data_IF_344703446787
#
_entry.id   IF_344703446787
#
_cell.length_a   1.000
_cell.length_b   1.000
_cell.length_c   1.000
_cell.angle_alpha   90.00
_cell.angle_beta   90.00
_cell.angle_gamma   90.00
#
_symmetry.space_group_name_H-M   'P 1'
#
loop_
_entity.id
_entity.type
_entity.pdbx_description
1 polymer ?
#
# COMPACT_ATOMS: atom_id res chain seq x y z
N UNK A 1 51.59 66.84 20.12
CA UNK A 1 52.54 65.67 20.23
C UNK A 1 51.54 64.67 20.43
N UNK A 2 51.68 63.38 20.25
CA UNK A 2 51.01 62.37 20.21
C UNK A 2 50.96 61.60 18.77
N UNK A 3 51.91 60.97 17.92
CA UNK A 3 51.57 60.20 16.76
C UNK A 3 50.85 58.80 16.66
N UNK A 4 49.57 58.97 16.20
CA UNK A 4 50.14 57.36 15.42
C UNK A 4 49.11 57.59 14.16
N UNK A 5 49.85 56.85 13.12
CA UNK A 5 49.44 56.75 11.51
C UNK A 5 48.09 56.42 11.04
N UNK A 6 48.05 56.38 10.16
CA UNK A 6 46.54 56.52 9.01
C UNK A 6 47.10 55.26 8.34
N UNK A 7 46.72 54.05 8.21
CA UNK A 7 46.83 52.79 7.60
C UNK A 7 45.49 52.97 6.95
N UNK A 8 45.74 52.87 5.71
CA UNK A 8 44.97 52.57 4.51
C UNK A 8 44.54 51.06 4.66
N UNK A 9 43.44 50.26 4.91
CA UNK A 9 43.09 48.65 4.55
C UNK A 9 43.27 48.65 3.45
N UNK A 10 44.50 47.96 2.59
CA UNK A 10 44.06 48.13 1.18
C UNK A 10 43.24 46.60 0.93
N UNK A 11 42.07 46.31 0.30
CA UNK A 11 40.99 45.23 -0.07
C UNK A 11 42.31 44.12 -1.02
N UNK A 12 42.53 43.07 -0.14
CA UNK A 12 43.08 41.88 -1.06
C UNK A 12 42.16 41.08 -1.57
N UNK A 13 42.00 41.48 -2.59
CA UNK A 13 41.54 40.26 -3.49
C UNK A 13 41.54 39.13 -3.77
N UNK A 14 41.47 37.83 -3.00
CA UNK A 14 41.59 36.51 -2.90
C UNK A 14 40.91 36.02 -3.99
N UNK A 15 41.44 35.32 -5.54
CA UNK A 15 40.81 34.86 -6.58
C UNK A 15 40.29 33.48 -5.31
N UNK A 16 38.75 33.56 -5.07
CA UNK A 16 38.44 31.92 -5.02
C UNK A 16 38.33 31.15 -6.70
N UNK A 17 39.58 30.12 -6.60
CA UNK A 17 39.49 29.15 -7.52
C UNK A 17 38.14 28.33 -7.90
N UNK A 18 37.27 28.81 -8.42
CA UNK A 18 36.57 27.74 -9.04
C UNK A 18 37.14 26.23 -9.43
N UNK A 19 37.04 25.67 -8.34
CA UNK A 19 37.09 24.28 -9.67
C UNK A 19 35.54 23.88 -10.54
N UNK A 20 35.41 24.18 -11.45
CA UNK A 20 34.52 23.99 -12.03
C UNK A 20 34.73 22.24 -12.25
N UNK A 21 33.94 21.60 -11.53
CA UNK A 21 34.06 20.61 -12.33
C UNK A 21 32.61 20.45 -13.38
N UNK A 22 33.66 20.34 -14.45
CA UNK A 22 32.73 19.89 -15.82
C UNK A 22 32.00 18.28 -14.99
N UNK A 23 30.71 18.69 -14.94
CA UNK A 23 30.25 17.18 -15.20
C UNK A 23 29.65 17.07 -16.53
N UNK A 24 30.80 16.28 -17.40
CA UNK A 24 31.02 16.02 -18.43
C UNK A 24 29.67 14.80 -18.19
N UNK A 25 28.74 15.19 -18.70
CA UNK A 25 27.24 14.02 -18.43
C UNK A 25 27.98 12.89 -19.26
N UNK A 26 28.54 11.76 -18.78
CA UNK A 26 28.63 10.53 -19.15
C UNK A 26 27.57 10.07 -20.44
N UNK A 27 28.23 9.48 -21.54
CA UNK A 27 27.04 9.02 -22.58
C UNK A 27 25.74 8.72 -21.88
N UNK A 28 24.62 8.99 -22.46
CA UNK A 28 23.52 8.44 -21.92
C UNK A 28 23.33 6.55 -21.74
N UNK A 29 23.31 6.50 -20.79
CA UNK A 29 23.10 4.63 -20.47
C UNK A 29 22.21 4.48 -21.79
N UNK A 30 22.69 3.24 -22.16
CA UNK A 30 21.88 2.29 -23.03
C UNK A 30 20.56 2.24 -22.51
N UNK A 31 19.34 2.99 -23.60
CA UNK A 31 18.08 2.69 -22.83
C UNK A 31 17.86 1.64 -22.33
N UNK A 32 17.55 1.06 -20.69
CA UNK A 32 17.07 0.09 -20.43
C UNK A 32 15.90 -0.84 -20.58
N UNK A 33 16.26 -1.65 -21.83
CA UNK A 33 15.08 -2.49 -22.18
C UNK A 33 13.94 -2.70 -21.60
N UNK A 34 13.10 -1.94 -22.13
CA UNK A 34 11.57 -2.02 -21.11
C UNK A 34 11.19 -3.37 -21.42
N UNK A 35 10.77 -4.21 -20.31
CA UNK A 35 10.75 -5.91 -20.04
C UNK A 35 8.90 -5.69 -19.60
N UNK A 36 8.34 -5.77 -20.07
CA UNK A 36 6.43 -5.73 -19.86
C UNK A 36 6.33 -6.93 -19.13
N UNK A 37 6.05 -6.91 -18.31
CA UNK A 37 5.81 -8.42 -17.37
C UNK A 37 4.23 -8.79 -17.54
N UNK A 38 3.43 -7.82 -18.18
CA UNK A 38 1.95 -8.21 -18.69
C UNK A 38 1.11 -7.08 -19.66
N UNK A 39 0.44 -7.45 -20.36
CA UNK A 39 -0.30 -7.07 -21.64
C UNK A 39 -1.81 -6.93 -21.39
N UNK A 40 -2.89 -5.82 -21.53
CA UNK A 40 -4.15 -5.91 -21.72
C UNK A 40 -4.66 -6.25 -19.93
N UNK A 41 -4.39 -4.62 -18.97
CA UNK A 41 -4.75 -4.77 -17.89
C UNK A 41 -6.56 -3.96 -17.74
N UNK A 42 -6.85 -3.74 -16.61
CA UNK A 42 -7.78 -2.97 -16.59
C UNK A 42 -7.29 -1.69 -15.99
N UNK A 43 -8.03 -0.52 -16.11
CA UNK A 43 -7.58 0.37 -14.94
C UNK A 43 -7.51 -0.05 -14.00
N UNK A 44 -6.18 0.79 -12.97
CA UNK A 44 -5.46 0.02 -12.09
C UNK A 44 -4.91 -1.42 -12.41
N UNK A 45 -4.03 -2.10 -13.52
CA UNK A 45 -3.88 -3.48 -13.85
C UNK A 45 -2.92 -3.97 -12.08
N UNK A 46 -2.05 -2.90 -11.49
CA UNK A 46 -1.62 -2.76 -10.44
C UNK A 46 -2.95 -1.60 -9.74
N UNK A 47 -2.60 -2.12 -8.24
CA UNK A 47 -3.21 -1.29 -7.43
C UNK A 47 -2.11 -0.48 -6.65
N UNK A 48 -2.86 0.80 -6.04
CA UNK A 48 -1.87 1.84 -5.08
C UNK A 48 -1.38 1.17 -3.92
N UNK A 49 -1.11 1.98 -3.23
CA UNK A 49 -0.50 1.71 -1.93
C UNK A 49 -1.56 1.02 -0.47
N UNK A 50 -2.93 1.56 -1.27
CA UNK A 50 -3.98 1.05 -0.21
C UNK A 50 -4.08 -0.46 -0.54
N UNK A 51 -3.29 -1.31 -1.35
CA UNK A 51 -3.80 -2.83 -1.43
C UNK A 51 -2.31 -3.55 -1.90
N UNK A 52 -1.81 -4.22 -0.86
CA UNK A 52 -0.37 -4.59 -1.24
C UNK A 52 -0.02 -5.57 0.02
N UNK A 53 1.17 -6.33 -0.76
CA UNK A 53 2.34 -6.43 -1.85
C UNK A 53 1.32 -6.92 -2.88
N UNK A 54 1.77 -6.22 -3.73
CA UNK A 54 1.30 -7.13 -5.32
C UNK A 54 2.87 -7.93 -5.97
N UNK A 55 4.19 -7.67 -4.99
CA UNK A 55 5.08 -8.57 -5.28
C UNK A 55 5.66 -9.24 -3.96
N UNK A 56 6.02 -10.25 -4.27
CA UNK A 56 7.41 -11.04 -3.40
C UNK A 56 8.55 -11.29 -3.86
N UNK A 57 9.78 -11.26 -3.45
CA UNK A 57 10.69 -11.85 -3.56
C UNK A 57 11.37 -13.33 -2.38
N UNK A 58 11.11 -14.30 -2.98
CA UNK A 58 11.61 -15.44 -2.67
C UNK A 58 12.36 -16.43 -3.14
N UNK A 59 13.36 -16.87 -2.63
CA UNK A 59 14.42 -17.54 -2.88
C UNK A 59 14.78 -17.64 -4.16
N UNK A 60 15.14 -16.42 -4.51
CA UNK A 60 16.26 -16.21 -5.92
C UNK A 60 15.11 -15.18 -6.81
N UNK A 61 13.43 -15.65 -6.85
CA UNK A 61 12.67 -15.47 -7.89
C UNK A 61 12.20 -14.32 -7.63
N UNK A 62 11.58 -13.06 -7.94
CA UNK A 62 10.07 -12.40 -7.64
C UNK A 62 8.98 -13.38 -8.15
N UNK A 63 7.88 -13.07 -7.91
CA UNK A 63 6.39 -13.37 -7.92
C UNK A 63 5.69 -11.85 -7.90
N UNK A 64 5.08 -12.24 -8.92
CA UNK A 64 4.19 -10.73 -9.42
C UNK A 64 2.70 -11.21 -9.44
N UNK A 65 1.78 -10.41 -9.08
CA UNK A 65 0.29 -10.49 -8.88
C UNK A 65 -0.07 -9.19 -9.71
N UNK A 66 -1.62 -9.26 -10.78
CA UNK A 66 -2.08 -7.99 -11.15
C UNK A 66 -3.04 -8.23 -11.96
N UNK A 67 -3.79 -7.40 -12.38
CA UNK A 67 -5.12 -8.01 -13.31
C UNK A 67 -4.75 -7.73 -14.41
N UNK A 68 -4.57 -8.73 -15.05
CA UNK A 68 -4.25 -8.89 -16.86
C UNK A 68 -5.37 -9.40 -17.82
N UNK A 69 -5.19 -10.05 -18.42
CA UNK A 69 -5.71 -10.72 -19.75
C UNK A 69 -7.08 -10.09 -20.23
N UNK A 70 -7.05 -8.92 -19.84
CA UNK A 70 -8.37 -7.97 -20.14
C UNK A 70 -8.72 -7.98 -21.54
N UNK A 71 -10.27 -7.86 -21.91
CA UNK A 71 -10.94 -7.82 -22.94
C UNK A 71 -11.26 -6.17 -23.42
N UNK A 72 -10.37 -5.40 -24.24
CA UNK A 72 -10.67 -4.21 -24.70
C UNK A 72 -12.10 -3.90 -24.55
N UNK A 73 -12.21 -2.71 -24.18
CA UNK A 73 -13.83 -1.97 -23.84
C UNK A 73 -13.48 -0.44 -24.41
N UNK A 74 -14.61 0.42 -25.18
CA UNK A 74 -14.47 1.82 -25.18
C UNK A 74 -14.50 2.31 -24.26
N UNK A 75 -14.87 2.23 -23.00
CA UNK A 75 -14.88 2.63 -21.55
C UNK A 75 -14.08 2.40 -20.92
N UNK A 76 -12.78 1.68 -21.06
CA UNK A 76 -11.91 1.37 -20.31
C UNK A 76 -12.21 0.54 -18.75
N UNK A 77 -13.19 -0.65 -19.09
CA UNK A 77 -13.77 -0.99 -17.84
C UNK A 77 -13.56 -2.22 -18.50
N UNK A 78 -12.59 -2.99 -18.98
CA UNK A 78 -12.42 -4.18 -19.38
C UNK A 78 -12.02 -4.94 -18.45
N UNK A 79 -13.32 -6.30 -18.34
CA UNK A 79 -12.90 -7.66 -17.36
C UNK A 79 -11.74 -7.97 -17.46
N UNK A 80 -10.82 -7.76 -16.65
CA UNK A 80 -9.74 -8.25 -16.30
C UNK A 80 -9.20 -10.08 -15.32
N UNK A 81 -8.85 -10.68 -15.69
CA UNK A 81 -8.45 -11.92 -13.93
C UNK A 81 -7.35 -11.49 -13.52
N UNK A 82 -7.51 -12.09 -12.11
CA UNK A 82 -6.22 -11.79 -11.57
C UNK A 82 -5.58 -13.10 -11.81
N UNK A 83 -4.05 -12.07 -11.91
CA UNK A 83 -2.64 -13.20 -12.96
C UNK A 83 -1.85 -13.39 -11.87
N UNK A 84 -0.85 -14.73 -12.11
CA UNK A 84 0.50 -14.56 -11.38
C UNK A 84 1.65 -14.46 -12.80
N UNK A 85 2.49 -13.91 -12.18
CA UNK A 85 3.56 -14.37 -13.28
C UNK A 85 5.14 -13.95 -12.13
N UNK A 86 6.51 -14.83 -12.63
CA UNK A 86 7.17 -14.66 -12.10
C UNK A 86 8.33 -14.38 -13.04
N UNK A 87 9.42 -14.01 -12.10
CA UNK A 87 10.81 -13.12 -12.68
C UNK A 87 11.60 -13.85 -11.91
N UNK A 88 12.30 -14.46 -12.90
CA UNK A 88 14.28 -14.96 -12.50
C UNK A 88 14.98 -13.72 -12.81
N UNK A 89 15.35 -12.69 -12.00
CA UNK A 89 16.66 -11.68 -12.14
C UNK A 89 17.97 -11.86 -12.72
N UNK A 90 18.12 -13.86 -12.82
CA UNK A 90 19.29 -13.42 -13.13
C UNK A 90 19.42 -14.09 -14.53
N UNK A 91 18.42 -14.73 -15.06
CA UNK A 91 18.09 -14.86 -16.33
C UNK A 91 17.59 -13.64 -17.21
N UNK A 92 16.67 -12.61 -16.39
CA UNK A 92 16.01 -11.23 -16.80
C UNK A 92 14.46 -12.00 -17.39
N UNK A 93 13.65 -13.38 -17.00
CA UNK A 93 13.19 -13.45 -17.93
C UNK A 93 11.59 -13.70 -16.91
N UNK A 94 10.72 -13.31 -17.78
CA UNK A 94 9.02 -13.68 -16.85
C UNK A 94 9.20 -14.95 -17.56
N UNK A 95 8.28 -15.88 -16.58
CA UNK A 95 7.30 -16.96 -17.13
C UNK A 95 6.25 -16.54 -17.98
N UNK A 96 5.39 -17.86 -18.04
CA UNK A 96 3.96 -17.47 -18.94
C UNK A 96 2.98 -17.34 -18.12
N UNK A 97 2.03 -15.83 -17.73
CA UNK A 97 1.37 -15.48 -16.86
C UNK A 97 0.05 -16.93 -16.79
N UNK A 98 -0.07 -17.09 -15.07
CA UNK A 98 -1.13 -17.94 -15.12
C UNK A 98 -2.44 -16.90 -14.18
N UNK A 99 -3.40 -17.65 -14.82
CA UNK A 99 -4.63 -16.96 -14.42
C UNK A 99 -5.20 -17.61 -12.85
N UNK A 100 -5.43 -16.60 -11.42
CA UNK A 100 -5.62 -17.24 -10.56
C UNK A 100 -7.52 -17.99 -10.56
N UNK A 101 -8.30 -17.58 -11.34
CA UNK A 101 -9.40 -17.94 -11.26
C UNK A 101 -10.03 -17.97 -12.92
N UNK A 102 -11.34 -18.16 -13.03
CA UNK A 102 -12.21 -18.62 -14.30
C UNK A 102 -13.11 -17.04 -14.53
N UNK A 103 -12.90 -16.42 -13.34
CA UNK A 103 -13.77 -15.37 -12.88
C UNK A 103 -12.89 -14.18 -13.44
N UNK A 104 -13.61 -13.51 -14.09
CA UNK A 104 -13.29 -11.82 -14.58
C UNK A 104 -13.83 -11.03 -14.00
N UNK A 105 -12.99 -9.63 -13.52
CA UNK A 105 -13.92 -8.51 -12.68
C UNK A 105 -13.39 -7.43 -13.71
N UNK A 106 -14.56 -6.31 -13.45
CA UNK A 106 -14.20 -4.99 -13.60
C UNK A 106 -13.90 -4.23 -12.37
N UNK A 107 -14.12 -4.70 -11.56
CA UNK A 107 -13.68 -3.90 -10.28
C UNK A 107 -12.39 -3.77 -9.60
N UNK A 108 -12.00 -2.31 -10.02
CA UNK A 108 -10.06 -2.79 -9.99
C UNK A 108 -9.65 -2.73 -8.27
N UNK A 109 -10.51 -2.99 -7.64
CA UNK A 109 -10.75 -3.26 -5.93
C UNK A 109 -10.24 -4.79 -5.57
N UNK A 110 -10.65 -5.45 -6.99
CA UNK A 110 -10.82 -7.01 -6.63
C UNK A 110 -9.20 -7.74 -6.76
N UNK A 111 -8.09 -6.18 -7.47
CA UNK A 111 -6.44 -6.47 -7.59
C UNK A 111 -6.18 -8.02 -6.70
N UNK A 112 -5.13 -8.88 -6.89
CA UNK A 112 -4.58 -9.63 -6.34
C UNK A 112 -3.47 -8.87 -5.02
N UNK A 113 -3.37 -9.39 -4.00
CA UNK A 113 -1.90 -9.19 -3.17
C UNK A 113 -1.54 -10.77 -3.25
N UNK A 114 0.01 -10.83 -2.84
CA UNK A 114 0.60 -11.79 -2.68
C UNK A 114 1.89 -11.57 -1.90
N UNK A 115 1.83 -12.62 -0.49
CA UNK A 115 2.87 -12.55 0.20
C UNK A 115 3.72 -13.67 0.62
N UNK A 116 4.61 -13.99 1.15
CA UNK A 116 4.95 -14.95 1.75
C UNK A 116 5.35 -15.41 3.82
N UNK A 117 4.69 -16.27 3.79
CA UNK A 117 4.90 -16.99 5.35
C UNK A 117 6.29 -17.29 5.94
N UNK A 118 6.84 -18.14 7.04
CA UNK A 118 7.71 -17.98 7.04
C UNK A 118 8.21 -19.72 6.71
N UNK A 119 7.65 -20.54 6.61
CA UNK A 119 8.06 -21.82 5.70
C UNK A 119 7.94 -21.62 4.31
N UNK A 120 7.91 -20.63 3.65
CA UNK A 120 8.00 -20.17 2.66
C UNK A 120 7.36 -20.60 1.55
N UNK A 121 6.02 -20.43 2.12
CA UNK A 121 4.92 -20.97 1.12
C UNK A 121 4.13 -19.34 0.28
N UNK A 122 3.62 -19.42 -0.46
CA UNK A 122 3.30 -18.39 -1.14
C UNK A 122 1.62 -18.32 -0.48
N UNK A 123 1.46 -17.14 -0.71
CA UNK A 123 -0.16 -16.86 0.13
C UNK A 123 -0.60 -15.48 -1.15
N UNK A 124 -1.85 -15.93 -1.80
CA UNK A 124 -2.71 -14.96 -2.36
C UNK A 124 -4.26 -14.64 -1.71
N UNK A 125 -4.61 -13.25 -1.93
CA UNK A 125 -5.70 -12.66 -1.72
C UNK A 125 -6.22 -12.02 -2.71
N UNK A 126 -7.17 -12.27 -3.29
CA UNK A 126 -7.88 -11.80 -4.16
C UNK A 126 -9.37 -11.21 -4.51
N UNK A 127 -10.10 -10.43 -4.98
CA UNK A 127 -11.49 -10.20 -5.32
C UNK A 127 -11.91 -9.52 -4.25
N UNK A 128 -11.22 -8.55 -3.34
CA UNK A 128 -11.58 -8.44 -2.18
C UNK A 128 -12.45 -6.55 -2.33
N UNK A 129 -13.57 -6.62 -2.26
CA UNK A 129 -14.67 -5.52 -2.13
C UNK A 129 -15.91 -5.50 -1.41
N UNK A 130 -15.69 -5.21 0.09
CA UNK A 130 -16.61 -5.68 0.46
C UNK A 130 -17.52 -6.96 0.74
N UNK A 131 -15.91 -8.29 0.03
CA UNK A 131 -16.26 -9.44 0.37
C UNK A 131 -15.31 -9.93 1.32
N UNK A 132 -15.18 -11.45 1.41
CA UNK A 132 -14.08 -12.29 1.82
C UNK A 132 -13.02 -12.14 0.88
N UNK A 133 -13.34 -12.36 -0.56
CA UNK A 133 -12.54 -12.46 -1.30
C UNK A 133 -12.31 -14.03 -1.23
N UNK A 134 -11.21 -14.80 -2.21
CA UNK A 134 -10.67 -15.60 -2.08
C UNK A 134 -9.11 -15.74 -1.93
N UNK A 135 -8.40 -16.40 -1.10
CA UNK A 135 -7.71 -16.72 -0.19
C UNK A 135 -6.87 -18.12 -0.58
N UNK A 136 -5.55 -18.11 -0.98
CA UNK A 136 -5.17 -19.15 -1.62
C UNK A 136 -3.67 -19.50 -0.89
N UNK A 137 -3.34 -20.14 -0.72
CA UNK A 137 -2.09 -20.74 -0.14
C UNK A 137 -1.41 -21.74 -0.92
N UNK A 138 0.11 -22.04 -1.74
CA UNK A 138 0.97 -22.71 -2.18
C UNK A 138 0.41 -24.19 -1.29
N UNK A 139 0.78 -24.75 -2.26
CA UNK A 139 0.57 -26.34 -1.50
C UNK A 139 2.14 -27.24 -1.10
N UNK A 140 2.84 -26.23 -1.38
CA UNK A 140 4.38 -26.58 -1.37
C UNK A 140 4.84 -25.47 -1.16
N UNK A 141 6.42 -25.15 -0.60
CA UNK A 141 7.15 -24.08 0.09
C UNK A 141 7.58 -23.69 -1.94
N UNK A 142 8.02 -22.24 -2.06
CA UNK A 142 8.44 -21.82 -2.85
C UNK A 142 10.09 -22.20 -3.09
N UNK A 143 10.10 -23.04 -4.25
CA UNK A 143 11.34 -23.70 -4.79
C UNK A 143 12.34 -22.58 -5.66
N UNK A 144 13.31 -22.87 -6.22
CA UNK A 144 14.00 -22.18 -6.82
C UNK A 144 13.36 -22.59 -8.48
N UNK A 145 12.59 -23.91 -8.45
CA UNK A 145 12.45 -24.66 -9.98
C UNK A 145 10.98 -24.18 -10.09
N UNK A 146 10.33 -23.43 -11.39
CA UNK A 146 9.27 -22.77 -11.64
C UNK A 146 8.31 -23.60 -11.57
N UNK A 147 7.88 -24.73 -11.08
CA UNK A 147 6.92 -25.99 -10.98
C UNK A 147 5.45 -24.88 -11.28
N UNK A 148 4.45 -25.35 -11.62
CA UNK A 148 3.34 -25.34 -11.71
C UNK A 148 2.73 -24.98 -9.99
N UNK A 149 2.26 -23.52 -9.68
CA UNK A 149 2.22 -23.55 -8.05
C UNK A 149 0.97 -23.82 -8.26
N UNK A 150 0.56 -25.09 -7.20
CA UNK A 150 -0.04 -25.87 -7.16
C UNK A 150 -1.78 -24.78 -5.72
N UNK A 151 -2.51 -24.53 -5.50
CA UNK A 151 -3.28 -23.77 -4.52
C UNK A 151 -3.87 -24.36 -3.94
N UNK A 152 -4.03 -24.16 -2.65
CA UNK A 152 -4.68 -24.88 -1.30
C UNK A 152 -6.02 -23.38 -1.49
N UNK A 153 -7.49 -23.67 -1.44
CA UNK A 153 -8.20 -22.59 -0.83
C UNK A 153 -8.43 -22.37 1.23
N UNK A 154 -7.84 -21.28 1.10
CA UNK A 154 -7.91 -21.37 2.47
C UNK A 154 -9.26 -20.78 3.18
N UNK A 155 -9.27 -20.72 4.59
CA UNK A 155 -10.70 -20.35 5.27
C UNK A 155 -10.73 -18.54 5.10
N UNK A 156 -11.97 -17.96 4.68
CA UNK A 156 -11.73 -16.28 5.03
C UNK A 156 -11.33 -16.22 5.85
N UNK A 157 -10.47 -14.64 5.79
CA UNK A 157 -9.53 -13.72 6.69
C UNK A 157 -10.65 -13.44 7.42
N UNK A 158 -11.42 -12.67 7.10
CA UNK A 158 -12.94 -11.75 7.61
C UNK A 158 -14.00 -12.00 6.73
N UNK A 159 -15.19 -12.02 7.16
CA UNK A 159 -16.40 -11.94 6.61
C UNK A 159 -16.45 -10.77 5.36
N UNK A 160 -15.80 -9.66 5.25
CA UNK A 160 -15.51 -8.70 4.59
C UNK A 160 -14.21 -8.00 4.68
N UNK A 161 -13.74 -7.84 3.53
CA UNK A 161 -12.72 -6.69 3.41
C UNK A 161 -12.34 -5.74 2.23
N UNK A 162 -12.08 -4.84 2.40
CA UNK A 162 -11.34 -3.81 0.98
C UNK A 162 -10.26 -3.55 1.47
N UNK A 163 -9.33 -3.51 0.58
CA UNK A 163 -8.04 -2.77 0.61
C UNK A 163 -7.36 -3.72 1.39
N UNK A 164 -7.15 -5.22 1.13
CA UNK A 164 -5.78 -5.65 2.22
C UNK A 164 -4.17 -5.09 2.13
N UNK A 165 -4.07 -5.30 2.87
CA UNK A 165 -2.47 -5.02 3.12
C UNK A 165 -1.83 -5.65 4.49
N UNK A 166 -0.91 -6.73 3.61
CA UNK A 166 -0.27 -7.49 4.65
C UNK A 166 1.28 -7.32 4.70
N UNK A 167 1.51 -7.56 5.86
CA UNK A 167 3.11 -6.98 6.58
C UNK A 167 3.43 -8.36 7.42
N UNK A 168 4.86 -8.79 7.31
CA UNK A 168 5.48 -9.35 8.46
C UNK A 168 5.75 -8.09 9.76
N UNK A 169 5.38 -8.80 10.96
CA UNK A 169 5.25 -7.86 12.45
C UNK A 169 6.59 -9.33 12.94
N UNK A 170 6.81 -8.47 14.43
CA UNK A 170 7.26 -9.38 15.11
C UNK A 170 7.14 -10.37 15.66
N UNK A 171 7.86 -11.47 16.09
CA UNK A 171 7.64 -13.02 16.65
C UNK A 171 7.09 -13.80 15.29
N UNK A 172 7.71 -13.12 13.87
CA UNK A 172 7.00 -14.49 12.89
C UNK A 172 5.87 -14.17 12.32
N UNK A 173 5.43 -13.38 12.72
CA UNK A 173 3.46 -13.07 12.90
C UNK A 173 3.82 -12.60 11.63
N UNK A 174 1.85 -12.68 11.10
CA UNK A 174 1.56 -11.41 9.93
C UNK A 174 0.30 -10.96 10.24
N UNK A 175 0.24 -9.75 9.93
CA UNK A 175 -1.04 -8.74 10.19
C UNK A 175 -1.21 -8.38 8.67
N UNK A 176 -2.70 -8.41 8.35
CA UNK A 176 -3.56 -7.74 7.49
C UNK A 176 -4.49 -6.78 7.84
N UNK A 177 -4.06 -5.39 7.72
CA UNK A 177 -4.84 -4.35 7.88
C UNK A 177 -5.90 -4.00 6.08
N UNK A 178 -7.06 -3.63 6.71
CA UNK A 178 -8.13 -3.41 5.64
C UNK A 178 -9.76 -2.49 6.34
N UNK A 179 -10.33 -2.26 5.60
CA UNK A 179 -11.20 -1.71 5.64
C UNK A 179 -12.51 -2.50 5.61
N UNK A 180 -13.59 -2.47 6.43
CA UNK A 180 -14.44 -3.52 6.76
C UNK A 180 -15.78 -3.74 5.68
N UNK A 181 -15.92 -2.65 5.16
CA UNK A 181 -17.12 -2.56 4.20
C UNK A 181 -16.53 -1.13 3.35
N UNK A 182 -17.76 -0.97 3.28
CA UNK A 182 -17.69 0.74 1.79
C UNK A 182 -16.96 1.78 2.99
N UNK A 183 -17.18 3.18 1.38
CA UNK A 183 -16.51 3.93 2.15
C UNK A 183 -16.53 4.92 3.58
N UNK A 184 -17.82 4.87 4.47
CA UNK A 184 -17.81 5.25 5.70
C UNK A 184 -17.35 4.15 6.91
N UNK A 185 -17.27 2.60 6.29
CA UNK A 185 -16.76 2.05 7.24
C UNK A 185 -15.67 2.27 7.89
N UNK A 186 -16.11 1.07 9.42
CA UNK A 186 -14.29 1.10 10.00
C UNK A 186 -13.10 0.59 9.35
N UNK A 187 -12.22 0.91 9.95
CA UNK A 187 -10.76 0.37 9.46
C UNK A 187 -10.03 -0.56 10.45
N UNK A 188 -9.60 -1.81 10.08
CA UNK A 188 -9.29 -2.93 11.73
C UNK A 188 -8.19 -3.70 11.25
N UNK A 189 -7.24 -4.57 11.89
CA UNK A 189 -6.42 -5.40 11.10
C UNK A 189 -7.00 -6.78 12.01
N UNK A 190 -6.19 -7.78 11.19
CA UNK A 190 -5.97 -9.28 11.61
C UNK A 190 -4.54 -9.78 11.82
N UNK A 191 -3.90 -10.30 12.80
CA UNK A 191 -2.96 -10.93 12.96
C UNK A 191 -2.98 -12.45 12.70
N UNK A 192 -2.18 -13.42 12.53
CA UNK A 192 -1.82 -14.77 12.12
C UNK A 192 -0.69 -15.05 13.16
N UNK A 193 -0.78 -15.59 14.09
CA UNK A 193 0.14 -16.68 14.26
C UNK A 193 0.88 -17.73 14.03
N UNK A 194 0.36 -17.89 13.17
CA UNK A 194 0.26 -19.70 12.23
C UNK A 194 0.41 -19.88 11.06
N UNK A 195 1.10 -19.17 10.52
CA UNK A 195 1.35 -18.91 8.63
C UNK A 195 0.05 -18.24 8.28
N UNK A 196 -0.59 -17.80 8.59
CA UNK A 196 -2.05 -17.25 7.91
C UNK A 196 -3.34 -18.38 7.83
N UNK A 197 -3.31 -19.29 8.94
CA UNK A 197 -4.41 -20.58 9.03
C UNK A 197 -5.62 -20.30 9.98
N UNK A 198 -5.10 -19.54 10.87
CA UNK A 198 -5.99 -18.45 11.77
C UNK A 198 -5.28 -16.99 11.70
N UNK A 199 -6.83 -16.23 11.82
CA UNK A 199 -6.90 -14.85 11.74
C UNK A 199 -7.44 -14.41 13.17
N UNK A 200 -7.02 -13.40 13.67
CA UNK A 200 -7.89 -12.95 15.49
C UNK A 200 -7.18 -11.33 14.97
N UNK A 201 -8.21 -10.67 15.70
CA UNK A 201 -7.96 -8.90 15.84
C UNK A 201 -8.27 -8.54 17.34
N UNK A 202 -7.93 -6.99 17.01
CA UNK A 202 -8.55 -6.42 18.13
C UNK A 202 -10.56 -6.58 18.15
N UNK A 203 -10.52 -6.04 19.66
CA UNK A 203 -12.25 -6.48 20.44
C UNK A 203 -12.96 -5.74 19.32
N UNK A 204 -12.16 -4.08 19.33
CA UNK A 204 -12.46 -3.00 18.50
C UNK A 204 -11.78 -2.78 17.79
N UNK A 205 -12.47 -2.04 16.27
CA UNK A 205 -11.75 -1.41 15.18
C UNK A 205 -11.12 -0.40 15.82
N UNK A 206 -10.11 -0.07 14.77
CA UNK A 206 -9.27 0.76 14.93
C UNK A 206 -9.59 2.17 14.95
N UNK A 207 -10.15 2.47 13.57
CA UNK A 207 -11.05 4.17 13.50
C UNK A 207 -12.14 3.74 13.29
N UNK A 208 -13.82 4.50 13.89
CA UNK A 208 -14.31 4.44 12.42
C UNK A 208 -15.07 6.32 12.53
N UNK A 209 -14.54 6.24 10.93
CA UNK A 209 -14.96 8.34 11.28
C UNK A 209 -15.98 8.75 10.83
N UNK A 210 -17.23 7.27 10.41
CA UNK A 210 -18.81 7.86 10.56
C UNK A 210 -19.45 7.97 12.04
N UNK A 211 -18.57 7.54 12.69
CA UNK A 211 -19.49 7.47 14.33
C UNK A 211 -19.58 8.62 14.68
N UNK A 212 -20.11 8.54 15.71
CA UNK A 212 -20.50 9.64 16.77
C UNK A 212 -20.80 11.02 16.26
N UNK A 213 -21.44 10.88 15.28
CA UNK A 213 -22.32 12.23 14.17
C UNK A 213 -21.68 12.60 13.46
N UNK A 214 -20.34 12.21 12.80
CA UNK A 214 -20.24 12.20 11.65
C UNK A 214 -20.11 11.55 10.51
N UNK A 215 -21.42 11.49 10.58
CA UNK A 215 -22.07 11.32 9.27
C UNK A 215 -21.35 11.24 7.94
N UNK A 216 -21.19 10.38 7.01
CA UNK A 216 -20.74 10.00 5.54
C UNK A 216 -18.84 10.23 5.89
N UNK A 217 -18.57 10.52 6.71
CA UNK A 217 -17.22 10.64 7.11
C UNK A 217 -16.37 9.75 6.76
N UNK A 218 -14.93 9.44 5.59
CA UNK A 218 -14.66 8.43 5.14
C UNK A 218 -12.92 8.69 5.11
N UNK A 219 -12.38 7.72 5.48
CA UNK A 219 -10.67 7.70 5.39
C UNK A 219 -9.84 6.68 3.86
N UNK A 220 -8.50 7.45 3.47
CA UNK A 220 -8.37 5.84 2.62
C UNK A 220 -6.55 6.18 3.75
N UNK A 221 -6.15 5.08 4.12
CA UNK A 221 -5.01 4.97 4.84
C UNK A 221 -4.11 4.52 4.13
N UNK A 222 -2.83 4.21 4.29
CA UNK A 222 -1.37 3.95 4.03
C UNK A 222 -0.76 3.70 5.74
N UNK A 223 -0.37 2.50 5.86
CA UNK A 223 0.51 1.69 7.04
C UNK A 223 1.35 0.98 6.83
N UNK A 224 2.45 1.36 7.58
CA UNK A 224 3.86 0.71 7.65
C UNK A 224 3.96 0.13 8.95
N UNK A 225 4.94 -1.11 8.92
CA UNK A 225 5.15 -1.56 10.72
C UNK A 225 6.54 -0.86 10.82
N UNK A 226 7.00 -0.86 11.97
CA UNK A 226 7.91 -0.27 12.52
C UNK A 226 9.20 -1.33 12.51
N UNK A 227 10.28 -0.63 12.80
CA UNK A 227 11.48 -1.19 12.20
C UNK A 227 11.73 -2.61 12.73
N UNK A 228 10.96 -3.16 14.26
CA UNK A 228 11.01 -3.93 15.23
C UNK A 228 9.47 -4.49 15.14
N UNK A 229 8.84 -4.47 14.10
CA UNK A 229 7.56 -5.04 14.07
C UNK A 229 6.41 -5.12 15.28
N UNK A 230 6.56 -4.36 16.07
CA UNK A 230 5.94 -4.00 17.42
C UNK A 230 4.85 -3.35 17.62
N UNK A 231 5.04 -2.15 16.56
CA UNK A 231 4.12 -0.90 16.01
C UNK A 231 3.76 -1.05 15.01
N UNK A 232 2.46 -0.71 14.50
CA UNK A 232 1.86 -0.12 12.82
C UNK A 232 1.75 1.62 13.16
N UNK A 233 2.23 1.89 12.22
CA UNK A 233 1.93 3.34 11.69
C UNK A 233 1.04 3.71 10.57
N UNK A 234 -0.24 4.10 11.16
CA UNK A 234 -0.79 4.43 10.23
C UNK A 234 -1.08 6.17 9.76
N UNK A 235 -1.30 6.55 8.68
CA UNK A 235 -1.99 8.03 8.10
C UNK A 235 -2.46 7.94 7.07
N UNK A 236 -3.56 8.62 7.38
CA UNK A 236 -4.24 8.53 6.51
C UNK A 236 -4.64 10.51 6.00
N UNK A 237 -5.83 10.53 5.24
CA UNK A 237 -6.57 11.63 4.78
C UNK A 237 -8.01 11.09 5.29
N UNK A 238 -8.62 12.22 6.19
CA UNK A 238 -10.07 12.10 6.46
C UNK A 238 -10.67 13.08 5.45
N UNK A 239 -12.07 12.68 4.94
CA UNK A 239 -12.93 13.39 4.51
C UNK A 239 -14.05 13.33 4.57
N UNK A 240 -14.81 14.23 3.82
CA UNK A 240 -16.73 14.23 3.89
C UNK A 240 -17.00 13.56 3.04
N UNK A 241 -17.95 12.68 2.84
CA UNK A 241 -18.27 11.63 1.18
C UNK A 241 -19.51 12.24 1.47
N UNK A 242 -19.98 13.21 2.14
CA UNK A 242 -21.37 13.84 1.67
C UNK A 242 -22.24 13.69 0.44
N UNK A 243 -22.65 12.49 -0.40
CA UNK A 243 -22.85 12.45 -1.72
C UNK A 243 -24.22 12.04 -1.57
N UNK A 244 -24.98 11.70 -0.44
CA UNK A 244 -25.97 10.89 0.02
C UNK A 244 -27.39 12.17 0.10
N UNK A 245 -26.73 13.15 1.24
CA UNK A 245 -27.43 14.21 1.76
C UNK A 245 -26.65 15.53 1.64
N UNK A 246 -26.28 16.19 0.32
CA UNK A 246 -25.38 17.07 0.13
C UNK A 246 -25.68 18.52 0.96
N UNK A 247 -25.25 19.06 1.64
CA UNK A 247 -25.00 20.07 2.60
C UNK A 247 -23.54 20.81 2.22
N UNK A 248 -23.91 21.66 1.34
CA UNK A 248 -22.78 22.69 0.89
C UNK A 248 -21.83 22.95 1.57
N UNK A 249 -22.24 23.41 3.01
CA UNK A 249 -21.50 24.09 3.96
C UNK A 249 -20.94 22.94 4.70
N UNK A 250 -20.94 21.94 4.64
CA UNK A 250 -19.91 20.56 5.27
C UNK A 250 -18.25 21.05 4.15
N UNK A 251 -18.36 21.51 2.81
CA UNK A 251 -17.50 21.69 2.26
C UNK A 251 -16.39 22.82 2.54
N UNK A 252 -17.17 23.88 3.70
CA UNK A 252 -16.80 25.14 3.68
C UNK A 252 -15.14 24.38 4.13
N UNK A 253 -13.65 25.17 3.84
CA UNK A 253 -12.13 24.81 4.52
C UNK A 253 -12.41 26.29 4.65
N UNK A 254 -11.95 26.20 6.12
CA UNK A 254 -11.79 27.49 7.15
C UNK A 254 -10.11 28.09 6.43
N UNK A 255 -9.57 26.93 6.53
CA UNK A 255 -8.09 27.53 6.16
C UNK A 255 -8.01 28.52 4.42
N UNK A 256 -9.37 28.48 4.03
CA UNK A 256 -8.72 28.98 2.46
C UNK A 256 -10.11 30.20 2.22
N UNK A 257 -10.93 30.17 3.22
CA UNK A 257 -12.14 30.71 3.49
C UNK A 257 -13.18 30.41 1.87
N UNK A 258 -13.33 29.56 1.99
CA UNK A 258 -14.17 29.42 0.65
C UNK A 258 -14.71 27.51 1.07
N UNK A 259 -16.31 27.42 0.33
CA UNK A 259 -16.71 26.07 -0.13
C UNK A 259 -15.09 25.40 -1.01
N UNK A 260 -14.91 24.30 -1.04
CA UNK A 260 -14.05 23.34 -1.68
C UNK A 260 -15.05 22.02 -2.20
N UNK A 261 -14.98 20.93 -2.70
CA UNK A 261 -15.49 19.80 -3.22
C UNK A 261 -15.09 18.86 -2.72
N UNK A 262 -15.93 17.50 -2.65
CA UNK A 262 -15.34 16.17 -2.05
C UNK A 262 -13.80 16.04 -2.82
N UNK A 263 -13.48 16.36 -3.66
CA UNK A 263 -12.15 15.55 -4.19
C UNK A 263 -11.03 16.48 -3.75
N UNK A 264 -11.09 17.50 -2.98
CA UNK A 264 -10.14 18.38 -1.78
C UNK A 264 -9.76 17.63 -0.49
N UNK A 265 -8.80 16.76 -0.56
CA UNK A 265 -8.36 16.06 0.45
C UNK A 265 -7.05 16.86 0.76
N UNK A 266 -6.99 17.32 2.02
CA UNK A 266 -6.52 18.17 2.82
C UNK A 266 -6.10 17.74 4.30
N UNK A 267 -6.68 16.93 5.16
CA UNK A 267 -6.75 17.01 6.19
C UNK A 267 -5.26 15.59 6.16
N UNK A 268 -4.46 15.24 6.89
CA UNK A 268 -3.25 14.35 7.55
C UNK A 268 -3.28 14.04 8.71
N UNK A 269 -4.00 12.86 8.68
CA UNK A 269 -4.15 12.21 10.37
C UNK A 269 -3.39 11.31 10.31
N UNK A 270 -2.92 11.07 12.06
CA UNK A 270 -1.71 9.85 12.06
C UNK A 270 -2.05 9.15 13.37
N UNK A 271 -1.80 8.13 13.15
CA UNK A 271 -2.05 7.12 14.70
C UNK A 271 -1.16 6.00 14.49
N UNK A 272 -0.54 5.27 15.71
CA UNK A 272 0.25 4.18 16.28
C UNK A 272 -0.55 3.05 16.26
N UNK A 273 -0.66 1.90 16.13
CA UNK A 273 -1.22 0.79 17.22
C UNK A 273 0.26 0.01 17.53
N UNK A 274 0.42 -0.10 19.20
CA UNK A 274 1.31 -1.46 19.79
C UNK A 274 0.55 -2.54 19.03
N UNK A 275 1.13 -3.39 18.26
CA UNK A 275 0.36 -4.62 17.89
C UNK A 275 0.41 -5.84 18.82
N UNK A 276 1.47 -5.82 20.14
CA UNK A 276 1.30 -6.74 21.18
C UNK A 276 0.02 -6.41 22.33
N UNK A 277 -0.48 -5.07 22.71
CA UNK A 277 -1.62 -4.62 23.53
C UNK A 277 -2.66 -4.10 22.91
N UNK A 278 -2.51 -3.96 21.45
CA UNK A 278 -3.65 -3.24 20.81
C UNK A 278 -3.76 -2.09 21.03
N UNK A 279 -3.16 -1.36 21.81
CA UNK A 279 -3.51 -0.12 22.41
C UNK A 279 -3.00 1.06 20.94
N UNK A 280 -3.58 2.38 20.93
CA UNK A 280 -3.60 3.19 19.81
C UNK A 280 -3.14 4.13 20.25
N UNK A 281 -2.75 4.85 19.68
CA UNK A 281 -1.96 6.15 19.95
C UNK A 281 -1.70 7.37 19.35
N UNK A 282 -2.07 8.83 19.23
CA UNK A 282 -1.82 9.57 18.52
C UNK A 282 -0.58 10.12 18.55
N UNK A 283 0.28 10.90 17.04
CA UNK A 283 1.62 11.70 17.10
C UNK A 283 2.17 12.03 18.61
N UNK A 284 1.22 12.61 19.52
CA UNK A 284 2.29 13.00 20.39
C UNK A 284 2.09 11.69 21.92
N UNK A 285 2.12 10.47 21.22
CA UNK A 285 1.65 9.35 22.30
C UNK A 285 0.23 9.53 23.48
N UNK A 286 -0.32 10.09 22.94
CA UNK A 286 -1.61 10.44 23.76
C UNK A 286 -2.26 9.24 23.48
N UNK A 287 -2.74 7.84 24.39
CA UNK A 287 -3.97 7.09 24.25
C UNK A 287 -5.34 7.73 23.01
N UNK A 288 -5.58 6.58 21.88
CA UNK A 288 -6.94 7.09 21.52
C UNK A 288 -7.79 6.12 21.58
N UNK A 289 -8.94 6.87 22.32
CA UNK A 289 -10.26 5.72 22.16
C UNK A 289 -10.49 5.02 20.54
N UNK A 290 -10.26 3.95 20.57
CA UNK A 290 -11.26 3.18 19.75
C UNK A 290 -12.88 3.04 20.00
N UNK A 291 -13.31 2.89 18.15
CA UNK A 291 -14.76 2.68 18.20
C UNK A 291 -15.35 2.02 19.16
#
# INVERSE_FOLDING_TARGET
MNLIFPFLLTLSLCPATYFGQELVAAKAKQAADLLPFGHNGKFKMLYDSRQRPQSVFLKGRLYLVYNGDAKPTKNEKGKAYPMLITYDPNERIFSAPVRLSDKSETDHHFSPIIWADEDDFLHLLFGCHRTPGTYLVSKQPAGKEAKAINWKEMPSIAPKLSYPTVHRIHGDKEIIYYRTDGHTSSWTYRISEDNGKTWTGPPKDVTDLDSKGKLDWSSYQNKLPSKDGKRLHVVFTDYDDNKNSPSPQRFYNPRYDRLVDNEWKYNLSYLSIDLRTHAVCNADGASIDTP
#
